data_IF_873938257390
#
_entry.id   IF_873938257390
#
_cell.length_a   1.000
_cell.length_b   1.000
_cell.length_c   1.000
_cell.angle_alpha   90.00
_cell.angle_beta   90.00
_cell.angle_gamma   90.00
#
_symmetry.space_group_name_H-M   'P 1'
#
loop_
_entity.id
_entity.type
_entity.pdbx_description
1 polymer ?
#
# COMPACT_ATOMS: atom_id res chain seq x y z
N UNK A 1 19.57 -25.14 12.01
CA UNK A 1 19.57 -23.96 10.65
C UNK A 1 18.01 -24.09 10.40
N UNK A 2 17.22 -22.83 9.92
CA UNK A 2 15.50 -23.53 9.81
C UNK A 2 15.30 -23.24 8.13
N UNK A 3 14.96 -24.07 7.85
CA UNK A 3 14.96 -24.25 5.92
C UNK A 3 14.11 -23.38 5.59
N UNK A 4 14.08 -23.05 4.46
CA UNK A 4 13.36 -21.84 3.59
C UNK A 4 11.93 -21.84 3.96
N UNK A 5 11.53 -22.95 4.03
CA UNK A 5 9.86 -23.19 4.53
C UNK A 5 9.62 -22.41 5.57
N UNK A 6 10.54 -22.57 6.60
CA UNK A 6 10.42 -21.68 7.77
C UNK A 6 9.98 -20.41 7.31
N UNK A 7 11.12 -19.82 7.25
CA UNK A 7 11.43 -18.58 6.78
C UNK A 7 10.30 -18.25 6.05
N UNK A 8 9.81 -18.13 5.00
CA UNK A 8 8.84 -18.20 4.39
C UNK A 8 7.39 -17.58 5.01
N UNK A 9 7.11 -19.01 5.76
CA UNK A 9 5.88 -18.95 6.59
C UNK A 9 5.91 -17.76 7.60
N UNK A 10 7.33 -17.90 8.39
CA UNK A 10 7.40 -16.33 9.34
C UNK A 10 7.15 -15.08 8.78
N UNK A 11 7.72 -14.86 7.78
CA UNK A 11 7.61 -13.57 6.38
C UNK A 11 6.03 -13.59 6.49
N UNK A 12 5.13 -14.31 6.43
CA UNK A 12 3.68 -14.48 5.53
C UNK A 12 2.63 -14.26 7.20
N UNK A 13 3.17 -15.06 8.17
CA UNK A 13 2.34 -14.44 9.33
C UNK A 13 2.77 -13.58 9.77
N UNK A 14 3.96 -13.22 9.69
CA UNK A 14 4.04 -12.00 10.36
C UNK A 14 2.63 -10.61 9.44
N UNK A 15 2.65 -11.10 7.88
CA UNK A 15 1.68 -9.95 7.12
C UNK A 15 0.61 -10.05 7.74
N UNK A 16 0.27 -11.35 7.45
CA UNK A 16 -1.31 -11.82 8.34
C UNK A 16 -1.65 -11.15 9.78
N UNK A 17 -0.62 -11.32 10.81
CA UNK A 17 -0.97 -10.93 11.93
C UNK A 17 -1.16 -9.10 11.65
N UNK A 18 -0.34 -8.91 10.81
CA UNK A 18 -0.48 -6.81 10.95
C UNK A 18 -1.73 -6.43 10.24
N UNK A 19 -2.13 -7.52 8.96
CA UNK A 19 -3.58 -7.00 8.43
C UNK A 19 -4.82 -7.30 9.66
N UNK A 20 -4.77 -8.64 9.96
CA UNK A 20 -6.04 -9.08 11.21
C UNK A 20 -5.79 -8.43 12.01
N UNK A 21 -4.61 -7.43 12.69
CA UNK A 21 -4.72 -6.52 13.71
C UNK A 21 -5.64 -5.28 13.49
N UNK A 22 -4.72 -4.84 12.03
CA UNK A 22 -5.99 -3.60 11.11
C UNK A 22 -7.16 -3.90 11.26
N UNK A 23 -7.83 -5.01 10.69
CA UNK A 23 -8.97 -4.67 10.45
C UNK A 23 -9.93 -5.17 11.75
N UNK A 24 -9.35 -6.00 13.30
CA UNK A 24 -9.80 -5.70 14.09
C UNK A 24 -9.50 -4.45 15.00
N UNK A 25 -8.89 -3.79 14.69
CA UNK A 25 -8.94 -2.23 15.13
C UNK A 25 -9.60 -1.64 15.04
N UNK A 26 -9.61 -1.25 13.63
CA UNK A 26 -10.83 -0.81 12.79
C UNK A 26 -12.37 -1.37 13.23
N UNK A 27 -12.49 -2.25 13.16
CA UNK A 27 -13.83 -3.06 13.60
C UNK A 27 -14.13 -2.78 14.78
N UNK A 28 -13.47 -2.34 15.77
CA UNK A 28 -13.82 -1.93 17.24
C UNK A 28 -13.53 -0.92 17.64
N UNK A 29 -13.46 0.26 16.33
CA UNK A 29 -13.05 1.61 16.67
C UNK A 29 -15.07 2.32 16.99
N UNK A 30 -15.44 3.35 17.52
CA UNK A 30 -16.44 3.37 17.76
C UNK A 30 -16.87 4.73 16.94
N UNK A 31 -17.18 3.78 15.66
CA UNK A 31 -17.84 4.60 14.45
C UNK A 31 -17.14 5.44 13.55
N UNK A 32 -17.33 6.24 12.77
CA UNK A 32 -16.89 7.47 12.32
C UNK A 32 -16.56 8.80 12.62
N UNK A 33 -15.26 9.36 12.94
CA UNK A 33 -14.63 10.50 13.85
C UNK A 33 -14.46 11.61 12.62
N UNK A 34 -14.56 13.11 13.21
CA UNK A 34 -14.40 14.27 12.36
C UNK A 34 -12.92 14.26 12.87
N UNK A 35 -11.98 14.34 11.29
CA UNK A 35 -11.00 14.68 11.37
C UNK A 35 -10.51 15.89 10.29
N UNK A 36 -9.92 16.33 10.99
CA UNK A 36 -9.19 18.17 10.29
C UNK A 36 -8.53 17.29 9.02
N UNK A 37 -9.59 18.16 8.34
CA UNK A 37 -9.13 18.43 6.59
C UNK A 37 -7.91 19.41 6.14
N UNK A 38 -7.37 20.20 7.16
CA UNK A 38 -6.16 21.01 7.26
C UNK A 38 -6.92 22.28 6.10
N UNK A 39 -6.02 22.07 5.03
CA UNK A 39 -5.86 23.32 3.96
C UNK A 39 -7.14 22.87 2.55
N UNK A 40 -7.73 21.33 2.60
CA UNK A 40 -8.30 21.16 2.03
C UNK A 40 -10.21 21.03 2.08
N UNK A 41 -10.80 21.23 1.53
CA UNK A 41 -12.55 21.24 1.67
C UNK A 41 -13.19 20.28 2.71
N UNK A 42 -12.67 19.04 2.73
CA UNK A 42 -12.80 17.70 3.25
C UNK A 42 -12.14 16.99 3.56
N UNK A 43 -11.85 16.20 4.43
CA UNK A 43 -11.42 15.03 5.23
C UNK A 43 -11.49 13.97 4.06
N UNK A 44 -12.00 13.84 2.88
CA UNK A 44 -12.51 12.86 1.59
C UNK A 44 -11.48 13.59 0.91
N UNK A 45 -11.71 15.02 0.14
CA UNK A 45 -10.63 15.52 -0.58
C UNK A 45 -9.04 15.81 -0.17
N UNK A 46 -8.44 15.66 1.60
CA UNK A 46 -7.24 15.50 1.68
C UNK A 46 -7.09 13.97 0.85
N UNK A 47 -7.85 13.04 1.73
CA UNK A 47 -7.32 11.46 1.78
C UNK A 47 -7.14 11.36 0.14
N UNK A 48 -7.88 11.90 -0.89
CA UNK A 48 -8.28 11.49 -2.00
C UNK A 48 -6.61 11.82 -2.67
N UNK A 49 -6.54 13.29 -2.83
CA UNK A 49 -4.83 13.50 -2.72
C UNK A 49 -3.84 13.33 -2.56
N UNK A 50 -3.71 12.79 -1.05
CA UNK A 50 -3.03 12.02 -0.51
C UNK A 50 -2.87 10.46 -1.24
N UNK A 51 -3.57 9.82 -1.11
CA UNK A 51 -3.39 8.90 -1.73
C UNK A 51 -3.23 8.64 -3.58
N UNK A 52 -3.89 9.78 -4.22
CA UNK A 52 -3.08 9.67 -5.57
C UNK A 52 -1.71 10.28 -5.75
N UNK A 53 -0.98 10.85 -4.32
CA UNK A 53 0.29 11.19 -4.78
C UNK A 53 1.11 9.64 -4.62
N UNK A 54 0.31 9.03 -3.45
CA UNK A 54 1.09 7.34 -3.79
C UNK A 54 0.91 6.61 -5.07
N UNK A 55 0.08 7.07 -5.08
CA UNK A 55 -0.39 6.50 -6.45
C UNK A 55 1.34 6.96 -7.61
N UNK A 56 0.98 8.12 -7.85
CA UNK A 56 2.17 8.47 -8.72
C UNK A 56 3.36 7.71 -8.13
N UNK A 57 4.22 8.60 -6.81
CA UNK A 57 5.00 7.02 -6.38
C UNK A 57 4.81 5.83 -6.76
N UNK A 58 4.05 5.00 -6.40
CA UNK A 58 3.45 3.61 -7.43
C UNK A 58 4.05 3.37 -8.40
N UNK A 59 3.73 4.58 -9.53
CA UNK A 59 4.38 4.14 -10.32
C UNK A 59 5.38 4.31 -11.04
N UNK A 60 6.35 4.90 -10.07
CA UNK A 60 7.98 5.58 -10.00
C UNK A 60 8.50 4.02 -9.49
N UNK A 61 7.54 3.48 -8.39
CA UNK A 61 8.37 1.89 -7.99
C UNK A 61 7.79 1.20 -9.10
N UNK A 62 6.93 1.01 -9.78
CA UNK A 62 6.81 -0.31 -10.78
C UNK A 62 7.74 -0.02 -12.11
N UNK A 63 7.65 1.25 -12.70
CA UNK A 63 9.07 1.34 -13.38
C UNK A 63 9.97 1.29 -13.70
N UNK A 64 10.74 1.56 -12.09
CA UNK A 64 11.83 1.16 -11.45
C UNK A 64 11.97 0.03 -11.30
N UNK A 65 10.84 -0.83 -10.77
CA UNK A 65 11.54 -2.25 -10.61
C UNK A 65 11.42 -2.70 -11.64
N UNK A 66 10.45 -2.79 -12.89
CA UNK A 66 10.40 -3.27 -13.98
C UNK A 66 11.91 -3.45 -15.06
N UNK A 67 13.10 -1.98 -14.60
CA UNK A 67 14.08 -1.67 -15.36
C UNK A 67 14.90 -2.30 -14.10
N UNK A 68 14.88 -2.55 -12.51
CA UNK A 68 15.78 -3.74 -11.99
C UNK A 68 15.92 -5.04 -12.59
N UNK A 69 14.88 -5.62 -12.96
CA UNK A 69 14.19 -6.62 -13.36
C UNK A 69 14.55 -7.01 -14.97
N UNK A 70 15.06 -5.86 -15.45
CA UNK A 70 15.29 -6.34 -16.96
C UNK A 70 13.99 -6.35 -17.23
N UNK A 71 12.84 -5.80 -17.26
CA UNK A 71 11.81 -6.11 -18.44
C UNK A 71 11.47 -4.63 -18.73
N UNK A 72 11.97 -3.72 -18.29
CA UNK A 72 11.53 -2.81 -19.58
C UNK A 72 12.26 -2.42 -20.84
N UNK A 73 11.52 -2.09 -21.98
CA UNK A 73 12.30 -2.49 -23.62
C UNK A 73 12.75 -1.46 -23.52
N UNK A 74 13.88 -1.48 -24.53
CA UNK A 74 14.42 -0.38 -25.07
C UNK A 74 15.45 0.27 -24.02
N UNK A 75 15.61 -0.21 -22.46
CA UNK A 75 16.41 0.57 -21.47
C UNK A 75 17.83 -0.77 -21.73
N UNK A 76 19.14 0.64 -20.86
CA UNK A 76 20.36 0.00 -21.08
C UNK A 76 20.46 -1.15 -19.63
N UNK A 77 21.70 -0.82 -19.36
CA UNK A 77 21.75 -1.65 -17.89
C UNK A 77 21.55 -0.62 -16.65
N UNK A 78 21.33 -1.23 -15.37
CA UNK A 78 20.90 -0.74 -14.11
C UNK A 78 20.98 0.48 -13.84
N UNK A 79 21.54 2.11 -13.82
CA UNK A 79 22.12 2.48 -13.53
C UNK A 79 21.72 2.80 -12.03
N UNK A 80 23.08 3.15 -11.04
CA UNK A 80 22.85 3.45 -9.31
C UNK A 80 21.16 3.98 -8.76
N UNK A 81 21.64 5.45 -10.18
CA UNK A 81 20.17 6.16 -9.63
C UNK A 81 19.06 5.61 -9.57
N UNK A 82 18.73 4.50 -10.81
CA UNK A 82 17.51 3.99 -10.63
C UNK A 82 17.35 3.18 -8.94
N UNK A 83 18.27 2.20 -8.67
CA UNK A 83 18.09 1.61 -6.93
C UNK A 83 17.87 2.56 -6.30
N UNK A 84 18.33 3.90 -6.20
CA UNK A 84 18.19 5.08 -5.25
C UNK A 84 16.66 5.62 -5.43
N UNK A 85 16.35 5.64 -6.65
CA UNK A 85 14.91 6.48 -7.07
C UNK A 85 14.12 5.66 -6.11
N UNK A 86 14.23 4.10 -6.21
CA UNK A 86 13.03 2.76 -6.22
C UNK A 86 12.92 2.95 -4.46
N UNK A 87 14.47 3.17 -3.74
CA UNK A 87 14.45 3.31 -2.36
C UNK A 87 13.82 4.53 -1.72
N UNK A 88 13.81 5.24 -2.38
CA UNK A 88 13.41 7.24 -1.64
C UNK A 88 11.95 6.77 -2.25
N UNK A 89 11.52 6.57 -3.21
CA UNK A 89 10.45 6.69 -4.04
C UNK A 89 9.41 5.91 -2.77
N UNK A 90 9.58 4.81 -2.70
CA UNK A 90 8.94 3.80 -1.69
C UNK A 90 9.17 4.38 -0.91
N UNK A 91 10.09 4.48 0.37
CA UNK A 91 9.72 5.51 1.24
C UNK A 91 9.12 6.37 1.86
N UNK A 92 8.84 7.36 0.91
CA UNK A 92 7.99 8.03 0.72
C UNK A 92 6.99 7.99 0.25
N UNK A 93 6.38 7.08 -0.61
CA UNK A 93 5.13 6.41 -0.76
C UNK A 93 4.37 5.38 0.64
N UNK A 94 5.27 4.96 1.50
CA UNK A 94 5.07 4.44 2.56
C UNK A 94 4.89 5.34 3.67
N UNK A 95 5.68 6.49 3.70
CA UNK A 95 5.03 7.51 4.95
C UNK A 95 4.11 8.46 4.33
N UNK A 96 4.21 8.45 2.97
CA UNK A 96 2.57 9.46 2.62
C UNK A 96 1.27 8.20 3.08
N UNK A 97 1.57 7.03 2.27
CA UNK A 97 0.49 6.24 3.20
C UNK A 97 -0.17 6.22 4.81
N UNK A 98 0.49 6.57 5.25
CA UNK A 98 0.51 6.35 7.19
C UNK A 98 -0.86 7.30 7.15
N UNK A 99 -0.59 8.58 6.95
CA UNK A 99 -1.82 9.47 6.96
C UNK A 99 -2.83 8.74 6.47
N UNK A 100 -2.80 8.53 5.25
CA UNK A 100 -3.70 7.98 4.15
C UNK A 100 -4.62 6.91 5.20
N UNK A 101 -3.82 6.53 5.76
CA UNK A 101 -4.33 5.05 6.39
C UNK A 101 -5.12 5.25 7.78
N UNK A 102 -4.14 6.23 8.25
CA UNK A 102 -4.95 6.58 9.66
C UNK A 102 -6.52 7.51 9.40
N UNK A 103 -6.94 8.37 8.60
CA UNK A 103 -8.05 8.47 8.02
C UNK A 103 -8.81 7.34 8.02
N UNK A 104 -8.35 6.65 7.22
CA UNK A 104 -8.84 5.40 6.94
C UNK A 104 -9.57 4.82 7.89
N UNK A 105 -8.61 4.21 8.55
CA UNK A 105 -8.56 3.42 9.78
C UNK A 105 -9.49 3.98 11.29
N UNK A 106 -9.15 5.58 11.25
CA UNK A 106 -9.55 5.91 12.51
C UNK A 106 -10.72 7.00 12.41
N UNK A 107 -10.39 7.40 11.07
CA UNK A 107 -11.39 8.15 10.15
C UNK A 107 -13.26 7.76 9.92
N UNK A 108 -12.97 6.77 9.59
CA UNK A 108 -14.29 5.89 8.87
C UNK A 108 -14.06 4.85 9.10
N UNK A 109 -13.22 4.03 9.78
CA UNK A 109 -13.60 2.43 10.23
C UNK A 109 -13.29 1.44 9.61
N UNK A 110 -13.55 0.39 10.06
CA UNK A 110 -13.41 -1.02 9.51
C UNK A 110 -15.43 -0.99 8.66
N UNK A 111 -15.75 -1.01 7.53
CA UNK A 111 -16.64 -1.02 6.69
C UNK A 111 -17.23 -1.85 6.73
N UNK A 112 -18.70 -2.84 6.73
CA UNK A 112 -18.85 -3.66 6.18
C UNK A 112 -20.11 -3.54 5.57
N UNK A 113 -20.60 -2.36 5.05
CA UNK A 113 -21.85 -1.89 4.77
C UNK A 113 -22.38 -2.05 3.30
N UNK A 114 -21.30 -2.29 2.81
CA UNK A 114 -21.54 -1.83 1.15
C UNK A 114 -20.23 -3.16 1.01
N UNK A 115 -20.76 -3.52 -1.02
CA UNK A 115 -19.40 -4.55 -0.91
C UNK A 115 -17.96 -3.60 -1.49
N UNK A 116 -18.15 -2.45 -1.73
CA UNK A 116 -17.32 -1.32 -1.87
C UNK A 116 -16.60 -0.97 -0.32
N UNK A 117 -17.41 -0.70 0.36
CA UNK A 117 -16.40 -0.68 1.42
C UNK A 117 -15.61 -1.81 1.67
N UNK A 118 -16.62 -2.29 2.43
CA UNK A 118 -15.89 -4.03 2.46
C UNK A 118 -14.47 -4.38 1.68
N UNK A 119 -14.26 -3.83 0.50
CA UNK A 119 -13.61 -4.42 -0.33
C UNK A 119 -12.64 -3.55 -0.09
N UNK A 120 -12.76 -2.02 0.52
CA UNK A 120 -11.71 -0.89 0.94
C UNK A 120 -10.99 -1.45 1.92
N UNK A 121 -12.00 -1.48 2.94
CA UNK A 121 -11.17 -2.60 4.43
C UNK A 121 -10.47 -3.46 4.22
N UNK A 122 -10.90 -4.30 3.89
CA UNK A 122 -10.08 -5.81 3.54
C UNK A 122 -8.69 -5.43 2.77
N UNK A 123 -9.00 -4.99 1.64
CA UNK A 123 -7.22 -4.78 0.90
C UNK A 123 -6.67 -3.55 1.44
N UNK A 124 -6.97 -2.43 2.29
CA UNK A 124 -6.64 -1.50 3.40
C UNK A 124 -5.57 -2.57 4.34
N UNK A 125 -6.38 -3.38 4.72
CA UNK A 125 -5.42 -4.11 5.83
C UNK A 125 -4.75 -4.71 5.21
N UNK A 126 -5.03 -5.72 3.86
CA UNK A 126 -4.24 -6.30 3.20
C UNK A 126 -3.04 -5.84 2.83
N UNK A 127 -2.91 -4.52 2.29
CA UNK A 127 -1.87 -3.75 1.95
C UNK A 127 -0.58 -3.70 3.02
N UNK A 128 -1.00 -3.17 4.35
CA UNK A 128 0.24 -3.03 5.09
C UNK A 128 0.09 -4.60 5.65
N UNK A 129 -0.38 -5.64 5.78
CA UNK A 129 0.31 -7.41 5.33
C UNK A 129 1.28 -7.49 4.55
N UNK A 130 1.05 -6.97 3.88
CA UNK A 130 1.86 -7.30 2.45
C UNK A 130 2.80 -6.32 2.03
N UNK A 131 2.87 -5.27 2.73
CA UNK A 131 4.37 -4.40 2.65
C UNK A 131 5.06 -4.89 3.80
N UNK A 132 4.51 -5.12 5.32
CA UNK A 132 5.00 -5.98 6.05
C UNK A 132 5.74 -7.47 5.42
N UNK A 133 5.46 -8.18 4.65
CA UNK A 133 5.81 -9.19 4.61
C UNK A 133 6.71 -8.55 3.55
N UNK A 134 6.93 -8.02 2.06
CA UNK A 134 7.69 -7.93 1.47
C UNK A 134 8.99 -6.82 2.42
N UNK A 135 8.82 -6.14 3.22
CA UNK A 135 9.97 -5.80 4.26
C UNK A 135 10.72 -7.00 4.90
N UNK A 136 9.90 -7.59 5.26
CA UNK A 136 10.58 -9.07 5.86
C UNK A 136 11.65 -9.71 5.24
N UNK A 137 10.75 -9.81 3.84
CA UNK A 137 11.64 -10.72 2.21
C UNK A 137 12.58 -10.07 2.24
N UNK A 138 12.82 -8.52 2.20
CA UNK A 138 13.93 -7.97 1.83
C UNK A 138 15.37 -8.37 2.19
N UNK A 139 15.12 -8.54 4.32
CA UNK A 139 15.68 -9.14 5.24
C UNK A 139 16.47 -10.22 4.79
N UNK A 140 16.08 -11.72 4.12
CA UNK A 140 15.62 -13.03 4.45
C UNK A 140 17.00 -13.40 3.23
N UNK A 141 17.97 -13.40 3.60
CA UNK A 141 18.72 -14.25 2.57
C UNK A 141 18.27 -15.61 2.22
N UNK A 142 17.89 -16.54 2.20
CA UNK A 142 16.92 -17.83 2.82
C UNK A 142 15.56 -17.67 1.82
N UNK A 143 15.15 -16.90 1.62
CA UNK A 143 13.76 -16.87 0.48
C UNK A 143 14.42 -16.99 -0.96
N UNK A 144 13.74 -17.55 -2.23
CA UNK A 144 13.99 -17.59 -3.55
C UNK A 144 13.56 -16.04 -4.16
N UNK A 145 14.66 -15.86 -5.29
CA UNK A 145 14.30 -14.65 -5.78
C UNK A 145 13.50 -14.08 -5.90
N UNK A 146 11.98 -15.07 -6.67
CA UNK A 146 10.68 -14.40 -7.26
C UNK A 146 10.21 -13.82 -6.06
N UNK A 147 10.29 -14.43 -4.62
CA UNK A 147 9.55 -13.97 -3.81
C UNK A 147 9.04 -11.91 -3.59
N UNK A 148 10.04 -11.71 -3.78
CA UNK A 148 10.05 -10.10 -3.83
C UNK A 148 9.43 -9.56 -4.91
N UNK A 149 9.60 -9.91 -6.28
CA UNK A 149 8.88 -9.49 -7.37
C UNK A 149 7.23 -9.55 -7.27
N UNK A 150 6.91 -10.79 -6.63
CA UNK A 150 5.70 -11.45 -5.75
C UNK A 150 5.23 -10.70 -4.95
N UNK A 151 5.49 -10.41 -3.57
CA UNK A 151 5.11 -9.45 -2.79
C UNK A 151 5.18 -7.75 -3.21
N UNK A 152 5.80 -7.99 -4.01
CA UNK A 152 6.00 -6.25 -4.60
C UNK A 152 4.64 -6.04 -5.61
N UNK A 153 4.33 -6.99 -6.41
CA UNK A 153 2.93 -7.27 -7.27
C UNK A 153 2.24 -7.26 -6.51
N UNK A 154 1.84 -7.76 -5.06
CA UNK A 154 1.38 -8.01 -4.17
C UNK A 154 0.59 -6.76 -3.87
N UNK A 155 1.49 -5.93 -3.20
CA UNK A 155 1.43 -4.81 -2.88
C UNK A 155 0.71 -3.70 -3.50
N UNK A 156 1.30 -3.70 -4.95
CA UNK A 156 0.93 -2.51 -6.29
C UNK A 156 -0.35 -2.67 -6.46
N UNK A 157 -1.13 -4.37 -6.40
CA UNK A 157 -2.10 -4.86 -6.88
C UNK A 157 -3.00 -4.27 -5.57
N UNK A 158 -3.18 -4.43 -4.35
CA UNK A 158 -4.04 -4.36 -3.18
C UNK A 158 -3.97 -2.50 -2.90
N UNK A 159 -2.46 -2.01 -3.50
CA UNK A 159 -2.95 -0.36 -3.37
C UNK A 159 -3.76 -0.19 -4.61
N UNK A 160 -3.74 -0.51 -5.52
CA UNK A 160 -4.41 0.39 -6.84
C UNK A 160 -5.94 -0.31 -6.72
N UNK A 161 -5.98 -1.44 -6.18
CA UNK A 161 -7.46 -1.74 -5.86
C UNK A 161 -7.98 -0.69 -4.12
N UNK A 162 -7.27 -0.28 -3.58
CA UNK A 162 -7.49 0.42 -2.19
C UNK A 162 -7.84 1.59 -3.10
N UNK A 163 -7.00 2.45 -3.54
CA UNK A 163 -7.40 3.58 -4.40
C UNK A 163 -7.87 3.98 -5.34
N UNK A 164 -8.69 3.06 -6.16
CA UNK A 164 -9.53 2.66 -7.22
C UNK A 164 -11.09 2.88 -6.46
N UNK A 165 -10.63 2.43 -4.98
CA UNK A 165 -12.31 2.10 -4.45
C UNK A 165 -12.64 3.27 -3.78
N UNK A 166 -11.96 4.02 -3.55
CA UNK A 166 -11.78 5.54 -2.92
C UNK A 166 -11.10 6.61 -3.34
N UNK A 167 -10.02 7.16 -3.89
CA UNK A 167 -9.75 8.16 -4.46
C UNK A 167 -10.18 8.62 -5.58
N UNK A 168 -9.78 7.32 -6.27
CA UNK A 168 -10.54 7.65 -8.24
C UNK A 168 -11.75 7.41 -8.25
N UNK A 169 -12.51 6.51 -7.38
CA UNK A 169 -14.15 7.08 -7.21
C UNK A 169 -13.86 8.37 -6.75
N UNK A 170 -13.87 8.77 -5.59
CA UNK A 170 -13.85 9.85 -5.23
C UNK A 170 -14.30 11.71 -6.49
N UNK A 171 -13.39 11.07 -7.36
CA UNK A 171 -12.51 11.67 -7.99
C UNK A 171 -13.77 12.00 -9.41
N UNK A 172 -14.08 10.75 -9.70
CA UNK A 172 -15.60 10.60 -10.40
C UNK A 172 -16.39 11.36 -10.41
N UNK A 173 -16.73 11.16 -9.40
CA UNK A 173 -18.37 11.44 -8.71
C UNK A 173 -17.97 13.45 -7.93
N UNK A 174 -16.87 14.22 -8.09
CA UNK A 174 -16.75 15.33 -7.33
C UNK A 174 -16.17 16.25 -8.15
N UNK A 175 -15.79 15.12 -9.42
CA UNK A 175 -14.34 16.32 -10.15
C UNK A 175 -13.41 16.57 -9.62
N UNK A 176 -12.24 17.67 -10.12
CA UNK A 176 -11.06 17.97 -9.21
C UNK A 176 -11.55 19.12 -8.38
N UNK A 177 -11.72 18.96 -7.03
CA UNK A 177 -11.75 19.83 -5.98
C UNK A 177 -10.24 19.68 -4.84
N UNK A 178 -10.19 20.71 -4.53
CA UNK A 178 -8.70 20.70 -3.21
C UNK A 178 -9.47 20.64 -1.80
#
# INVERSE_FOLDING_TARGET
MARPRRAAVAVVLAGAAVAVTLGVLGSVSNGPRELPAWVFSSTQSLKAWLASAVAALVVVQLVSALWMFGKLPGVGAVPRAVKIVHRVSGALAFVVSLPVAFYCLYGFGFDTATPRTLAHSLAGCLFYGAFTSKMLALRSARLPGWTVPVLGGTVLTVFVLVWALSALRWFQLTGIAL
#
